data_IF_641517922274
#
_entry.id   IF_641517922274
#
_cell.length_a   1.000
_cell.length_b   1.000
_cell.length_c   1.000
_cell.angle_alpha   90.00
_cell.angle_beta   90.00
_cell.angle_gamma   90.00
#
_symmetry.space_group_name_H-M   'P 1'
#
loop_
_entity.id
_entity.type
_entity.pdbx_description
1 polymer ?
#
# COMPACT_ATOMS: atom_id res chain seq x y z
N UNK A 1 -4.41 26.45 13.49
CA UNK A 1 -3.88 26.06 13.60
C UNK A 1 -4.05 25.17 13.46
N UNK A 2 -4.28 25.65 13.18
CA UNK A 2 -3.76 24.73 12.46
C UNK A 2 -4.56 24.29 12.83
N UNK A 3 -4.49 24.51 12.26
CA UNK A 3 -4.33 23.84 11.70
C UNK A 3 -4.48 23.32 11.54
N UNK A 4 -4.71 23.96 11.34
CA UNK A 4 -4.65 23.12 11.04
C UNK A 4 -4.35 22.82 10.42
N UNK A 5 -4.56 22.75 10.32
CA UNK A 5 -4.27 21.78 10.28
C UNK A 5 -3.74 21.65 10.80
N UNK A 6 -4.45 21.99 9.88
CA UNK A 6 -3.33 21.53 9.86
C UNK A 6 -3.37 20.87 9.84
N UNK A 7 -3.98 20.89 9.77
CA UNK A 7 -3.37 20.14 9.62
C UNK A 7 -2.73 19.77 9.41
N UNK A 8 -3.22 19.96 9.10
CA UNK A 8 -2.81 18.87 8.93
C UNK A 8 -2.37 18.15 8.99
N UNK A 9 -3.15 18.41 8.49
CA UNK A 9 -2.51 17.55 9.10
C UNK A 9 -2.26 16.67 9.33
N UNK A 10 -2.05 17.45 9.06
CA UNK A 10 -1.63 16.69 9.28
C UNK A 10 -1.59 16.16 9.28
N UNK A 11 -1.31 16.17 8.81
CA UNK A 11 -0.86 15.30 8.99
C UNK A 11 -1.21 14.87 8.77
N UNK A 12 -0.36 14.89 8.99
CA UNK A 12 -1.44 14.22 8.71
C UNK A 12 -1.27 13.89 8.71
N UNK A 13 -1.43 14.55 8.60
CA UNK A 13 -1.71 13.99 9.07
C UNK A 13 -2.88 13.34 8.93
N UNK A 14 -2.10 13.45 8.99
CA UNK A 14 -3.01 13.15 9.30
C UNK A 14 -4.16 12.57 8.60
N UNK A 15 -4.80 12.59 8.08
CA UNK A 15 -5.92 11.86 7.96
C UNK A 15 -5.54 10.30 7.34
N UNK A 16 -6.25 9.89 8.01
CA UNK A 16 -5.58 8.90 7.62
C UNK A 16 -6.27 7.57 7.28
N UNK A 17 -6.30 6.83 6.57
CA UNK A 17 -7.28 5.57 6.11
C UNK A 17 -7.52 4.51 6.98
N UNK A 18 -8.09 3.76 7.41
CA UNK A 18 -7.53 2.96 8.32
C UNK A 18 -6.71 1.62 7.51
N UNK A 19 -6.21 0.89 8.79
CA UNK A 19 -5.31 0.00 8.10
C UNK A 19 -5.75 -1.55 8.75
N UNK A 20 -5.84 -2.68 7.32
CA UNK A 20 -6.37 -3.80 7.69
C UNK A 20 -5.08 -4.38 7.69
N UNK A 21 -4.86 -5.48 8.99
CA UNK A 21 -3.95 -6.63 8.91
C UNK A 21 -4.09 -7.64 7.46
N UNK A 22 -3.21 -8.03 6.54
CA UNK A 22 -3.94 -9.48 5.93
C UNK A 22 -2.23 -10.26 5.65
N UNK A 23 -2.68 -11.21 5.38
CA UNK A 23 -1.20 -11.87 4.96
C UNK A 23 -1.43 -12.48 3.48
N UNK A 24 -0.87 -11.86 2.49
CA UNK A 24 -0.46 -12.43 1.11
C UNK A 24 -0.07 -12.00 0.48
N UNK A 25 0.88 -13.28 -0.35
CA UNK A 25 1.83 -13.19 -1.64
C UNK A 25 1.03 -12.16 -3.02
N UNK A 26 1.95 -11.59 -3.27
CA UNK A 26 1.53 -11.10 -4.50
C UNK A 26 2.75 -10.70 -5.11
N UNK A 27 2.99 -10.72 -6.35
CA UNK A 27 3.61 -10.09 -7.52
C UNK A 27 3.80 -8.46 -7.75
N UNK A 28 5.08 -8.08 -7.93
CA UNK A 28 5.59 -6.65 -7.83
C UNK A 28 6.45 -6.53 -9.02
N UNK A 29 6.10 -5.27 -9.57
CA UNK A 29 7.39 -5.02 -10.83
C UNK A 29 7.71 -4.20 -10.11
N UNK A 30 9.21 -4.41 -10.31
CA UNK A 30 10.36 -3.72 -9.43
C UNK A 30 10.75 -2.40 -10.22
N UNK A 31 11.36 -1.00 -9.50
CA UNK A 31 11.92 0.01 -10.50
C UNK A 31 12.34 -0.46 -11.84
N UNK A 32 13.54 -1.37 -11.59
CA UNK A 32 14.40 -1.92 -13.03
C UNK A 32 13.74 -3.00 -14.01
N UNK A 33 12.11 -3.19 -13.82
CA UNK A 33 11.35 -3.97 -14.52
C UNK A 33 11.02 -5.22 -14.12
N UNK A 34 11.76 -5.65 -13.09
CA UNK A 34 12.19 -7.24 -12.83
C UNK A 34 10.54 -7.51 -11.68
N UNK A 35 10.21 -8.67 -11.85
CA UNK A 35 9.16 -9.31 -11.01
C UNK A 35 9.30 -9.43 -9.73
N UNK A 36 9.32 -9.63 -9.02
CA UNK A 36 9.18 -10.14 -7.66
C UNK A 36 8.00 -10.23 -6.66
N UNK A 37 8.35 -11.74 -5.63
CA UNK A 37 7.20 -11.64 -4.90
C UNK A 37 7.35 -10.91 -3.64
N UNK A 38 6.40 -10.36 -2.94
CA UNK A 38 6.21 -9.68 -1.81
C UNK A 38 5.37 -10.44 -0.90
N UNK A 39 5.54 -10.16 0.27
CA UNK A 39 4.12 -10.70 1.02
C UNK A 39 3.66 -9.11 1.90
N UNK A 40 2.31 -9.48 1.42
CA UNK A 40 1.45 -7.48 2.29
C UNK A 40 1.57 -7.96 3.55
N UNK A 41 1.54 -7.05 4.25
CA UNK A 41 1.60 -7.65 6.00
C UNK A 41 -0.06 -6.45 6.56
N UNK A 42 -0.25 -5.60 5.62
CA UNK A 42 -1.24 -4.69 5.83
C UNK A 42 -1.36 -3.90 4.66
N UNK A 43 -2.93 -3.40 4.72
CA UNK A 43 -2.99 -2.88 3.58
C UNK A 43 -4.05 -1.51 4.31
N UNK A 44 -4.65 -0.41 3.45
CA UNK A 44 -5.33 0.70 3.16
C UNK A 44 -5.93 1.24 2.18
N UNK A 45 -6.49 2.27 2.04
CA UNK A 45 -7.05 2.78 1.00
C UNK A 45 -5.96 3.30 -0.08
N UNK A 46 -4.99 3.36 0.85
CA UNK A 46 -4.00 4.69 0.41
C UNK A 46 -2.47 4.09 0.01
N UNK A 47 -2.21 2.87 0.63
CA UNK A 47 -0.73 1.99 0.31
C UNK A 47 -0.80 0.72 1.49
N UNK A 48 0.39 0.29 1.14
CA UNK A 48 0.28 -0.87 1.56
C UNK A 48 1.68 -1.06 2.20
N UNK A 49 1.75 -2.38 3.28
CA UNK A 49 2.95 -2.53 3.97
C UNK A 49 3.25 -4.07 3.90
N UNK A 50 4.62 -3.93 2.76
CA UNK A 50 4.93 -5.10 2.94
C UNK A 50 6.45 -5.57 2.55
N UNK A 51 6.53 -7.12 3.09
CA UNK A 51 8.05 -7.82 3.24
C UNK A 51 8.66 -8.05 1.98
N UNK A 52 9.94 -7.60 1.58
CA UNK A 52 10.56 -8.55 0.69
C UNK A 52 11.94 -8.58 0.98
N UNK A 53 12.34 -9.41 -0.13
CA UNK A 53 14.00 -9.46 0.06
C UNK A 53 14.91 -8.26 -0.96
N UNK A 54 14.24 -8.01 -1.53
CA UNK A 54 15.17 -6.79 -2.80
C UNK A 54 15.27 -5.22 -2.32
N UNK A 55 16.13 -4.88 -2.86
CA UNK A 55 16.57 -3.39 -1.99
C UNK A 55 15.60 -2.44 -2.96
N UNK A 56 14.41 -1.62 -2.24
CA UNK A 56 14.06 -0.88 -2.80
C UNK A 56 14.24 0.84 -2.02
N UNK A 57 14.32 1.63 -2.74
CA UNK A 57 14.76 3.23 -2.41
C UNK A 57 13.69 4.14 -2.37
N UNK A 58 13.74 5.01 -1.45
CA UNK A 58 12.26 5.71 -1.14
C UNK A 58 12.46 6.72 -2.37
N UNK A 59 11.16 6.97 -2.28
CA UNK A 59 10.76 7.76 -3.84
C UNK A 59 11.03 6.93 -4.82
N UNK A 60 11.03 5.87 -5.66
CA UNK A 60 10.96 4.81 -6.40
C UNK A 60 9.38 4.47 -6.59
N UNK A 61 9.57 3.96 -7.77
CA UNK A 61 7.96 3.38 -8.20
C UNK A 61 7.98 2.40 -8.35
N UNK A 62 7.04 1.49 -8.11
CA UNK A 62 6.77 -0.26 -8.20
C UNK A 62 5.57 -0.42 -8.64
N UNK A 63 5.40 -1.65 -9.49
CA UNK A 63 3.80 -1.43 -9.74
C UNK A 63 3.12 -2.73 -9.26
N UNK A 64 1.80 -2.53 -8.72
CA UNK A 64 1.51 -3.88 -7.75
C UNK A 64 0.73 -4.34 -8.56
N UNK A 65 0.59 -5.79 -8.56
CA UNK A 65 -0.47 -6.62 -9.15
C UNK A 65 -1.74 -7.29 -8.04
N UNK A 66 -2.73 -6.22 -7.99
CA UNK A 66 -3.73 -6.60 -7.29
C UNK A 66 -4.70 -7.36 -7.44
N UNK A 67 -5.23 -7.90 -6.41
CA UNK A 67 -6.44 -9.08 -7.13
C UNK A 67 -7.45 -7.83 -7.24
N UNK A 68 -8.62 -8.32 -8.20
CA UNK A 68 -10.14 -7.62 -8.71
C UNK A 68 -9.69 -6.34 -9.09
N UNK A 69 -8.31 -5.58 -8.71
CA UNK A 69 -8.06 -4.43 -9.43
C UNK A 69 -6.92 -3.94 -10.49
N UNK A 70 -6.23 -5.06 -10.63
CA UNK A 70 -5.47 -5.30 -11.25
C UNK A 70 -3.96 -4.08 -11.07
N UNK A 71 -3.37 -3.81 -12.37
CA UNK A 71 -2.19 -3.33 -11.68
C UNK A 71 -2.25 -1.36 -11.33
N UNK A 72 -1.41 -1.21 -10.31
CA UNK A 72 -1.58 -0.28 -9.80
C UNK A 72 0.12 0.49 -9.29
N UNK A 73 -0.17 1.62 -9.71
CA UNK A 73 1.46 2.33 -9.82
C UNK A 73 1.43 2.87 -8.07
N UNK A 74 2.53 2.43 -7.61
CA UNK A 74 2.59 3.36 -5.83
C UNK A 74 3.92 3.65 -5.76
N UNK A 75 4.25 3.99 -4.98
CA UNK A 75 5.44 5.12 -4.75
C UNK A 75 6.12 4.17 -3.66
N UNK A 76 7.07 4.30 -3.63
CA UNK A 76 7.90 3.44 -1.60
C UNK A 76 8.18 5.16 -1.15
N UNK A 77 7.63 4.91 0.31
CA UNK A 77 7.65 5.97 1.02
C UNK A 77 9.00 5.49 2.13
N UNK A 78 9.27 4.55 2.94
CA UNK A 78 9.79 3.81 3.28
C UNK A 78 10.58 2.30 3.20
N UNK A 79 11.90 2.12 3.33
CA UNK A 79 12.24 1.13 3.22
C UNK A 79 13.76 0.65 4.41
N UNK A 80 13.23 -0.43 5.09
CA UNK A 80 13.93 -0.87 6.03
C UNK A 80 13.95 -2.39 6.67
N UNK A 81 15.12 -2.95 6.57
CA UNK A 81 15.21 -4.31 7.16
C UNK A 81 14.08 -4.83 6.12
N UNK A 82 13.96 -5.30 5.12
CA UNK A 82 13.42 -6.10 4.42
C UNK A 82 11.92 -5.38 4.63
N UNK A 83 11.53 -4.25 4.82
CA UNK A 83 9.99 -4.12 4.85
C UNK A 83 9.93 -2.54 4.03
N UNK A 84 9.05 -2.28 3.61
CA UNK A 84 8.46 -1.23 2.72
C UNK A 84 7.51 -0.52 2.96
N UNK A 85 7.39 0.54 3.08
CA UNK A 85 5.73 0.85 3.18
C UNK A 85 5.46 2.02 1.37
N UNK A 86 4.42 1.74 0.77
CA UNK A 86 4.30 1.81 -0.24
C UNK A 86 3.01 2.55 -0.53
N UNK A 87 2.94 3.68 -0.75
CA UNK A 87 1.52 4.51 -0.83
C UNK A 87 1.34 4.39 -2.69
N UNK A 88 0.12 4.40 -2.71
CA UNK A 88 -0.73 4.27 -4.09
C UNK A 88 -1.25 5.96 -4.74
N UNK A 89 -0.33 6.05 -6.04
CA UNK A 89 -0.33 7.15 -6.32
C UNK A 89 -1.87 8.02 -6.77
N UNK A 90 -2.89 6.80 -6.36
CA UNK A 90 -4.80 7.13 -6.63
C UNK A 90 -4.78 6.38 -5.64
N UNK A 91 -5.85 6.47 -4.66
CA UNK A 91 -6.38 5.94 -3.86
C UNK A 91 -7.06 5.25 -4.14
N UNK A 92 -7.01 3.99 -3.59
CA UNK A 92 -8.20 2.87 -3.78
C UNK A 92 -9.88 3.67 -3.67
N UNK A 93 -10.63 3.63 -4.24
CA UNK A 93 -12.16 3.50 -3.95
C UNK A 93 -12.67 2.92 -3.03
N UNK A 94 -13.66 3.20 -2.06
CA UNK A 94 -14.25 1.87 -1.04
C UNK A 94 -15.32 1.60 -1.85
N UNK A 95 -15.38 0.81 -3.26
CA UNK A 95 -15.79 0.15 -3.88
C UNK A 95 -15.12 -1.30 -4.57
N UNK A 96 -13.99 -0.30 -4.52
CA UNK A 96 -12.89 -1.44 -4.79
C UNK A 96 -12.27 -2.23 -3.96
N UNK A 97 -12.08 -1.12 -2.79
CA UNK A 97 -11.31 -1.60 -1.31
C UNK A 97 -11.80 -2.82 -0.74
N UNK A 98 -13.57 -2.76 -0.90
CA UNK A 98 -14.00 -3.91 0.12
C UNK A 98 -13.83 -5.51 -0.67
N UNK A 99 -14.28 -5.15 -2.24
CA UNK A 99 -13.53 -6.32 -2.96
C UNK A 99 -12.57 -6.92 -2.83
N UNK A 100 -11.59 -6.04 -2.80
CA UNK A 100 -9.78 -6.27 -2.98
C UNK A 100 -9.51 -6.75 -0.86
N UNK A 101 -10.05 -6.40 -0.31
CA UNK A 101 -10.11 -6.81 1.14
C UNK A 101 -10.68 -7.89 1.19
N UNK A 102 -11.68 -8.74 0.60
CA UNK A 102 -12.20 -10.00 0.25
C UNK A 102 -11.10 -10.90 -0.17
N UNK A 103 -10.48 -10.30 -1.33
CA UNK A 103 -9.76 -11.41 -2.35
C UNK A 103 -8.33 -11.08 -1.33
N UNK A 104 -8.07 -11.09 -0.79
CA UNK A 104 -6.88 -10.83 0.09
C UNK A 104 -7.49 -12.05 1.70
N UNK A 105 -8.66 -11.97 1.42
CA UNK A 105 -8.95 -13.03 2.81
C UNK A 105 -9.02 -12.49 4.07
N UNK A 106 -9.70 -11.01 4.27
CA UNK A 106 -9.31 -9.95 5.32
C UNK A 106 -10.83 -10.27 5.52
N UNK A 107 -11.20 -10.39 6.86
CA UNK A 107 -12.97 -10.57 7.62
C UNK A 107 -13.11 -8.95 7.19
N UNK A 108 -14.16 -8.55 6.31
CA UNK A 108 -14.79 -7.56 5.81
C UNK A 108 -16.08 -7.29 6.97
N UNK A 109 -16.64 -6.32 7.50
CA UNK A 109 -17.92 -5.92 7.86
C UNK A 109 -18.89 -6.37 6.61
N UNK A 110 -20.11 -6.51 6.98
CA UNK A 110 -21.44 -7.37 6.11
C UNK A 110 -21.82 -5.91 5.63
#
# INVERSE_FOLDING_TARGET
MSPPNTAHYVGADQRVSPRTDIYARMPVTLPDGRTAMVTVVNISADGILMRHEHKLEEGSTVMLSLPVIGKVKARTVWSLGGRSGVNFVESIEMRDYIPLLRAFGAQVPA
#
